data_IF_928645342322
#
_entry.id   IF_928645342322
#
_cell.length_a   1.000
_cell.length_b   1.000
_cell.length_c   1.000
_cell.angle_alpha   90.00
_cell.angle_beta   90.00
_cell.angle_gamma   90.00
#
_symmetry.space_group_name_H-M   'P 1'
#
loop_
_entity.id
_entity.type
_entity.pdbx_description
1 polymer ?
#
# COMPACT_ATOMS: atom_id res chain seq x y z
N UNK A 1 15.95 -13.37 -4.46
CA UNK A 1 17.32 -11.96 -4.16
C UNK A 1 17.05 -10.89 -3.60
N UNK A 2 17.63 -10.21 -2.28
CA UNK A 2 17.32 -9.00 -1.85
C UNK A 2 17.97 -7.49 -2.52
N UNK A 3 18.14 -7.60 -4.15
CA UNK A 3 18.84 -6.52 -4.25
C UNK A 3 18.54 -4.88 -4.09
N UNK A 4 19.36 -4.66 -2.64
CA UNK A 4 18.58 -3.21 -2.13
C UNK A 4 17.88 -1.85 -2.29
N UNK A 5 17.52 -2.07 -3.52
CA UNK A 5 16.73 -0.62 -4.42
C UNK A 5 14.99 -1.44 -4.59
N UNK A 6 15.12 -2.39 -4.20
CA UNK A 6 13.15 -2.56 -4.50
C UNK A 6 12.91 -4.07 -3.75
N UNK A 7 11.76 -3.56 -2.49
CA UNK A 7 11.35 -4.76 -1.93
C UNK A 7 9.69 -4.52 -2.16
N UNK A 8 9.58 -5.94 -3.04
CA UNK A 8 7.97 -6.26 -3.62
C UNK A 8 7.46 -7.41 -1.80
N UNK A 9 6.71 -6.81 -1.53
CA UNK A 9 6.10 -7.26 -0.35
C UNK A 9 4.45 -7.82 -0.36
N UNK A 10 4.08 -9.24 -0.05
CA UNK A 10 2.89 -9.75 0.01
C UNK A 10 2.92 -9.26 1.24
N UNK A 11 1.42 -8.43 1.30
CA UNK A 11 1.20 -8.13 2.96
C UNK A 11 0.02 -9.27 3.23
N UNK A 12 0.96 -9.98 4.25
CA UNK A 12 0.36 -11.07 5.21
C UNK A 12 0.85 -11.25 6.41
N UNK A 13 0.05 -11.77 7.44
CA UNK A 13 0.35 -11.29 8.91
C UNK A 13 1.45 -12.09 9.09
N UNK A 14 1.98 -12.67 7.95
CA UNK A 14 3.35 -13.47 8.45
C UNK A 14 4.63 -12.67 7.68
N UNK A 15 4.11 -12.05 7.21
CA UNK A 15 5.32 -11.34 6.34
C UNK A 15 5.58 -10.16 6.27
N UNK A 16 4.72 -9.62 7.48
CA UNK A 16 5.05 -8.25 8.22
C UNK A 16 5.70 -8.43 9.27
N UNK A 17 5.20 -9.22 10.39
CA UNK A 17 6.36 -9.53 11.45
C UNK A 17 7.40 -9.96 10.99
N UNK A 18 7.88 -10.69 9.74
CA UNK A 18 9.60 -11.44 9.51
C UNK A 18 10.13 -9.64 8.97
N UNK A 19 9.31 -9.32 7.96
CA UNK A 19 9.96 -7.70 7.51
C UNK A 19 10.78 -6.95 8.73
N UNK A 20 9.47 -6.93 9.52
CA UNK A 20 10.32 -6.09 11.23
C UNK A 20 11.64 -6.33 11.91
N UNK A 21 11.08 -7.82 12.01
CA UNK A 21 12.53 -8.79 12.43
C UNK A 21 13.54 -8.45 11.58
N UNK A 22 13.38 -8.72 10.14
CA UNK A 22 14.67 -8.18 9.38
C UNK A 22 15.18 -6.50 9.63
N UNK A 23 14.57 -5.92 9.69
CA UNK A 23 14.49 -4.36 10.06
C UNK A 23 15.27 -4.27 11.19
N UNK A 24 14.91 -4.87 12.41
CA UNK A 24 15.38 -4.60 13.89
C UNK A 24 16.61 -5.71 13.62
N UNK A 25 17.00 -6.21 12.89
CA UNK A 25 17.99 -7.19 12.83
C UNK A 25 18.85 -6.39 11.90
N UNK A 26 18.98 -5.24 11.27
CA UNK A 26 19.53 -4.39 10.19
C UNK A 26 20.48 -5.53 8.94
N UNK A 27 19.06 -6.37 8.73
CA UNK A 27 19.11 -7.68 7.56
C UNK A 27 18.93 -6.79 6.13
N UNK A 28 17.38 -5.79 6.59
CA UNK A 28 16.79 -5.13 5.68
C UNK A 28 17.24 -3.81 5.15
N UNK A 29 17.80 -3.49 3.97
CA UNK A 29 18.49 -1.97 4.02
C UNK A 29 17.00 -1.41 3.39
N UNK A 30 16.82 0.12 4.06
CA UNK A 30 15.13 0.86 3.80
C UNK A 30 15.75 0.56 2.34
N UNK A 31 14.28 0.74 1.68
CA UNK A 31 14.24 0.14 0.24
C UNK A 31 13.85 1.44 -0.40
N UNK A 32 14.24 1.93 -2.01
CA UNK A 32 13.56 2.59 -2.68
C UNK A 32 12.56 2.93 -3.22
N UNK A 33 12.26 1.61 -3.72
CA UNK A 33 11.11 1.16 -4.04
C UNK A 33 10.36 0.11 -2.77
N UNK A 34 9.07 0.18 -2.89
CA UNK A 34 8.28 -0.87 -1.82
C UNK A 34 6.86 -0.92 -2.75
N UNK A 35 6.65 -2.16 -2.94
CA UNK A 35 5.26 -2.31 -3.31
C UNK A 35 4.38 -3.27 -2.07
N UNK A 36 3.40 -2.95 -2.00
CA UNK A 36 2.76 -3.85 -1.13
C UNK A 36 1.57 -4.19 -1.87
N UNK A 37 1.45 -5.55 -1.92
CA UNK A 37 0.26 -6.46 -3.08
C UNK A 37 -0.66 -6.79 -1.52
N UNK A 38 -1.72 -6.58 -1.25
CA UNK A 38 -2.52 -7.65 -0.87
C UNK A 38 -3.00 -8.85 -0.92
N UNK A 39 -2.65 -10.26 -0.75
CA UNK A 39 -3.36 -11.44 -1.02
C UNK A 39 -4.70 -11.50 -0.38
N UNK A 40 -4.90 -11.29 0.95
CA UNK A 40 -5.68 -11.78 1.96
C UNK A 40 -6.35 -11.09 2.82
N UNK A 41 -5.79 -10.15 3.41
CA UNK A 41 -6.17 -8.81 4.49
C UNK A 41 -5.90 -7.28 3.89
N UNK A 42 -6.72 -6.68 4.20
CA UNK A 42 -6.77 -5.43 4.06
C UNK A 42 -5.84 -4.30 4.32
N UNK A 43 -5.11 -3.63 3.90
CA UNK A 43 -3.77 -2.81 3.81
C UNK A 43 -4.99 -1.97 4.99
N UNK A 44 -4.06 -2.73 6.44
CA UNK A 44 -4.18 -1.77 7.38
C UNK A 44 -3.18 -0.38 8.05
N UNK A 45 -4.03 0.57 8.49
CA UNK A 45 -3.00 1.73 8.99
C UNK A 45 -1.40 1.10 9.40
N UNK A 46 -2.09 0.08 10.08
CA UNK A 46 -0.11 -0.70 10.79
C UNK A 46 0.40 -0.55 9.73
N UNK A 47 -0.14 -1.33 8.29
CA UNK A 47 0.82 -1.58 7.58
C UNK A 47 1.66 -0.17 6.96
N UNK A 48 0.49 1.27 6.79
CA UNK A 48 1.27 1.98 6.59
C UNK A 48 2.21 2.65 7.29
N UNK A 49 1.86 2.72 8.86
CA UNK A 49 2.94 2.86 9.75
C UNK A 49 4.11 2.23 10.00
N UNK A 50 4.50 0.92 9.44
CA UNK A 50 5.43 0.00 9.03
C UNK A 50 6.25 0.76 7.70
N UNK A 51 5.66 1.54 6.30
CA UNK A 51 6.21 1.72 5.66
C UNK A 51 6.90 3.13 6.01
N UNK A 52 6.02 3.77 6.80
CA UNK A 52 6.49 5.68 7.05
C UNK A 52 7.75 5.22 7.39
N UNK A 53 8.73 3.90 8.60
CA UNK A 53 10.15 3.58 8.83
C UNK A 53 10.96 4.13 7.56
N UNK A 54 10.60 3.92 6.40
CA UNK A 54 11.49 4.09 5.43
C UNK A 54 11.19 5.36 4.68
N UNK A 55 10.02 6.07 5.31
CA UNK A 55 10.22 7.58 4.70
C UNK A 55 11.52 8.31 3.79
N UNK A 56 12.45 8.49 4.80
CA UNK A 56 13.52 9.50 4.31
C UNK A 56 14.53 9.09 3.01
N UNK A 57 13.78 7.45 2.37
CA UNK A 57 14.49 6.71 1.54
C UNK A 57 13.85 5.95 0.41
N UNK A 58 12.43 6.57 0.95
CA UNK A 58 11.45 5.73 0.06
C UNK A 58 10.63 6.91 -1.09
N UNK A 59 11.17 6.32 -1.99
CA UNK A 59 10.66 7.38 -3.68
C UNK A 59 9.68 6.86 -4.14
N UNK A 60 9.64 5.28 -4.04
CA UNK A 60 8.14 4.80 -5.16
C UNK A 60 7.36 4.33 -3.52
N UNK A 61 6.27 4.14 -3.79
CA UNK A 61 5.27 3.47 -3.11
C UNK A 61 4.17 2.73 -3.71
N UNK A 62 3.76 1.28 -3.88
CA UNK A 62 2.70 0.95 -5.05
C UNK A 62 1.90 0.30 -3.86
N UNK A 63 0.78 0.18 -4.32
CA UNK A 63 -0.15 -0.52 -3.65
C UNK A 63 -1.02 -0.94 -3.98
N UNK A 64 -1.11 -2.36 -4.48
CA UNK A 64 -2.37 -2.84 -4.72
C UNK A 64 -2.66 -3.83 -4.06
N UNK A 65 -4.38 -3.18 -3.75
CA UNK A 65 -5.15 -3.83 -2.43
C UNK A 65 -6.18 -4.11 -3.50
N UNK A 66 -7.17 -5.18 -2.82
CA UNK A 66 -8.15 -5.62 -3.71
C UNK A 66 -9.41 -5.20 -2.69
N UNK A 67 -9.18 -5.03 -1.75
CA UNK A 67 -10.09 -4.19 -0.65
C UNK A 67 -10.13 -3.13 -0.75
N UNK A 68 -11.07 -2.21 0.29
CA UNK A 68 -11.43 -0.99 0.75
C UNK A 68 -9.18 -0.37 1.13
N UNK A 69 -8.87 1.07 0.90
CA UNK A 69 -7.88 1.42 0.88
C UNK A 69 -7.98 1.65 2.16
N UNK A 70 -6.62 2.46 3.20
CA UNK A 70 -6.82 2.91 4.46
C UNK A 70 -7.28 4.25 4.34
N UNK A 71 -8.33 4.83 5.31
CA UNK A 71 -8.73 6.32 5.35
C UNK A 71 -6.80 6.71 5.78
N UNK A 72 -7.30 7.67 4.99
CA UNK A 72 -5.48 8.70 5.62
C UNK A 72 -4.55 8.25 4.69
N UNK A 73 -4.65 7.46 3.65
CA UNK A 73 -3.62 6.44 3.01
C UNK A 73 -2.70 8.63 2.18
N UNK A 74 -3.79 9.00 1.73
CA UNK A 74 -2.83 10.20 1.08
C UNK A 74 -2.38 10.85 1.74
N UNK A 75 -2.90 11.49 3.30
CA UNK A 75 -2.50 12.14 4.06
C UNK A 75 -1.01 11.59 4.26
N UNK A 76 -0.73 9.90 4.79
CA UNK A 76 0.74 9.51 5.47
C UNK A 76 1.27 10.11 3.66
N UNK A 77 0.85 9.29 2.98
CA UNK A 77 1.69 9.83 1.69
C UNK A 77 2.38 10.93 1.27
N UNK A 78 1.52 11.85 1.59
CA UNK A 78 2.00 13.21 2.14
C UNK A 78 3.09 13.22 3.05
N UNK A 79 2.50 13.17 4.01
CA UNK A 79 3.87 12.73 5.00
C UNK A 79 5.07 12.39 4.56
N UNK A 80 5.38 11.51 3.73
CA UNK A 80 6.41 10.90 2.85
C UNK A 80 7.23 12.15 2.12
N UNK A 81 8.18 13.18 2.93
CA UNK A 81 8.72 13.93 1.90
C UNK A 81 10.16 13.61 0.77
N UNK A 82 10.29 12.11 0.74
CA UNK A 82 11.21 11.44 -0.11
C UNK A 82 10.14 11.29 -1.22
N UNK A 83 8.94 10.77 -1.15
CA UNK A 83 8.12 9.92 -1.97
C UNK A 83 7.98 10.61 -3.06
N UNK A 84 8.20 10.33 -4.57
CA UNK A 84 8.60 11.03 -5.77
C UNK A 84 7.21 10.33 -6.32
N UNK A 85 6.54 8.90 -6.07
CA UNK A 85 5.49 8.15 -7.08
C UNK A 85 4.71 7.41 -6.03
N UNK A 86 3.49 7.71 -6.01
CA UNK A 86 2.61 6.88 -5.64
C UNK A 86 1.96 6.04 -6.75
N UNK A 87 1.58 4.97 -6.59
CA UNK A 87 0.88 3.98 -7.65
C UNK A 87 -0.21 3.12 -6.68
N UNK A 88 -1.64 3.34 -7.30
CA UNK A 88 -2.68 2.62 -6.22
C UNK A 88 -3.10 1.55 -7.52
N UNK A 89 -3.77 0.46 -7.16
CA UNK A 89 -3.86 -0.44 -8.04
C UNK A 89 -4.56 -1.18 -7.31
N UNK A 90 -5.97 -2.06 -8.02
CA UNK A 90 -6.46 -2.85 -7.63
C UNK A 90 -7.70 -2.67 -6.88
N UNK A 91 -7.97 -1.33 -6.52
CA UNK A 91 -9.27 -0.48 -5.44
C UNK A 91 -10.18 -0.84 -6.79
N UNK A 92 -11.01 -1.56 -6.18
CA UNK A 92 -13.08 -2.32 -6.53
C UNK A 92 -13.06 -0.86 -7.39
N UNK A 93 -13.26 -1.66 -8.74
CA UNK A 93 -13.85 -1.03 -9.78
C UNK A 93 -15.12 -0.80 -9.45
N UNK A 94 -15.81 0.00 -8.32
CA UNK A 94 -17.10 0.20 -7.99
C UNK A 94 -17.03 1.49 -9.84
N UNK A 95 -17.78 -0.03 -10.67
CA UNK A 95 -18.10 1.05 -12.00
C UNK A 95 -19.88 1.30 -11.62
N UNK A 96 -19.83 2.49 -11.40
CA UNK A 96 -21.05 3.55 -11.33
C UNK A 96 -21.37 3.74 -12.31
N UNK A 97 -21.88 2.71 -13.19
CA UNK A 97 -23.22 2.34 -14.16
C UNK A 97 -24.17 1.73 -13.92
N UNK A 98 -25.48 2.47 -13.62
CA UNK A 98 -26.94 1.96 -13.96
C UNK A 98 -27.19 3.40 -13.78
N UNK A 99 -26.98 4.43 -14.66
CA UNK A 99 -28.05 5.47 -14.52
C UNK A 99 -29.62 4.82 -15.39
N UNK A 100 -30.38 5.33 -15.11
CA UNK A 100 -31.84 5.32 -16.30
C UNK A 100 -32.92 4.33 -15.11
N UNK A 101 -34.26 4.75 -15.14
CA UNK A 101 -35.18 5.83 -15.21
C UNK A 101 -36.35 5.69 -14.36
N UNK A 102 -36.32 6.68 -14.31
CA UNK A 102 -37.76 7.05 -13.15
C UNK A 102 -38.98 6.87 -14.37
N UNK A 103 -39.99 6.01 -14.96
CA UNK A 103 -41.18 6.32 -15.39
C UNK A 103 -42.39 6.09 -14.62
N UNK A 104 -42.68 7.22 -14.34
CA UNK A 104 -44.16 7.69 -13.64
C UNK A 104 -45.24 6.83 -14.85
N UNK A 105 -46.09 6.44 -14.92
CA UNK A 105 -47.24 5.92 -15.35
C UNK A 105 -48.46 5.40 -13.76
N UNK A 106 -48.82 6.50 -13.72
CA UNK A 106 -50.83 6.93 -13.87
C UNK A 106 -51.47 8.26 -13.94
#
# INVERSE_FOLDING_TARGET
>A
CLRGEHVCVHVSLASLSFLELSLQRGVLVAPRRMELSDSDIALTPECLAFVGRFGPKLRCLSLCSKSTLPEGLLDFARSLASLEELRISGVGESIADDSGDEFDDD
#
